data_IF_520734962483
#
_entry.id   IF_520734962483
#
_cell.length_a   1.000
_cell.length_b   1.000
_cell.length_c   1.000
_cell.angle_alpha   90.00
_cell.angle_beta   90.00
_cell.angle_gamma   90.00
#
_symmetry.space_group_name_H-M   'P 1'
#
loop_
_entity.id
_entity.type
_entity.pdbx_description
1 polymer ?
#
# COMPACT_ATOMS: atom_id res chain seq x y z
N UNK A 1 20.72 23.28 26.80
CA UNK A 1 19.92 24.36 26.42
C UNK A 1 20.66 25.22 25.06
N UNK A 2 21.92 25.13 25.20
CA UNK A 2 22.52 25.57 23.85
C UNK A 2 22.89 24.51 22.84
N UNK A 3 22.93 23.24 23.28
CA UNK A 3 23.35 22.46 22.42
C UNK A 3 22.41 22.45 21.30
N UNK A 4 21.24 22.33 21.78
CA UNK A 4 20.00 22.06 20.93
C UNK A 4 19.59 23.35 19.90
N UNK A 5 20.44 24.16 20.35
CA UNK A 5 20.31 25.19 18.84
C UNK A 5 21.06 25.25 17.63
N UNK A 6 22.21 24.37 18.21
CA UNK A 6 23.05 24.23 16.96
C UNK A 6 23.10 23.77 15.63
N UNK A 7 21.74 22.38 16.02
CA UNK A 7 20.93 21.94 14.57
C UNK A 7 20.47 22.88 13.62
N UNK A 8 19.85 23.59 14.61
CA UNK A 8 18.77 24.58 14.06
C UNK A 8 19.82 25.38 13.38
N UNK A 9 20.97 25.68 13.14
CA UNK A 9 21.10 27.00 12.63
C UNK A 9 21.30 27.76 11.17
N UNK A 10 21.23 26.64 10.66
CA UNK A 10 21.24 27.06 8.88
C UNK A 10 19.99 25.76 8.06
N UNK A 11 18.85 26.75 8.89
CA UNK A 11 17.55 25.78 7.95
C UNK A 11 17.68 26.21 6.07
N UNK A 12 17.60 24.69 5.74
CA UNK A 12 17.52 24.68 4.51
C UNK A 12 15.79 24.45 3.77
N UNK A 13 15.94 25.20 3.10
CA UNK A 13 14.18 24.54 1.96
C UNK A 13 14.69 24.05 0.98
N UNK A 14 14.06 23.12 -0.07
CA UNK A 14 13.64 22.18 -0.63
C UNK A 14 13.08 22.56 -1.38
N UNK A 15 12.87 22.50 -2.85
CA UNK A 15 11.49 22.71 -3.70
C UNK A 15 11.47 21.34 -4.80
N UNK A 16 10.24 20.33 -5.11
CA UNK A 16 10.64 19.74 -6.33
C UNK A 16 9.42 20.11 -7.31
N UNK A 17 10.10 19.71 -8.63
CA UNK A 17 9.55 19.90 -10.18
C UNK A 17 9.28 18.90 -10.49
N UNK A 18 8.00 18.57 -10.65
CA UNK A 18 7.38 17.24 -11.21
C UNK A 18 7.45 17.48 -12.73
N UNK A 19 7.25 18.14 -13.33
CA UNK A 19 7.11 18.48 -14.33
C UNK A 19 8.64 17.76 -15.20
N UNK A 20 9.62 18.84 -14.41
CA UNK A 20 11.02 18.47 -14.87
C UNK A 20 11.23 16.77 -15.13
N UNK A 21 10.86 15.93 -13.85
CA UNK A 21 10.58 14.69 -13.70
C UNK A 21 10.11 14.21 -15.54
N UNK A 22 8.92 14.49 -15.56
CA UNK A 22 8.15 13.80 -16.30
C UNK A 22 8.80 14.32 -17.78
N UNK A 23 9.24 15.38 -17.76
CA UNK A 23 9.54 15.77 -19.24
C UNK A 23 11.01 14.38 -19.24
N UNK A 24 12.16 14.53 -18.48
CA UNK A 24 13.20 13.80 -18.75
C UNK A 24 13.23 12.09 -18.87
N UNK A 25 11.83 11.45 -17.75
CA UNK A 25 11.73 10.17 -17.38
C UNK A 25 10.22 9.46 -18.04
N UNK A 26 9.67 10.50 -18.70
CA UNK A 26 8.17 10.23 -19.38
C UNK A 26 7.88 10.62 -20.50
N UNK A 27 8.83 10.27 -21.79
CA UNK A 27 8.46 10.56 -22.92
C UNK A 27 7.43 10.00 -23.83
N UNK A 28 6.46 11.28 -24.28
CA UNK A 28 5.27 10.13 -25.15
C UNK A 28 6.03 9.51 -26.07
N UNK A 29 4.91 8.40 -25.89
CA UNK A 29 5.49 7.08 -27.18
C UNK A 29 6.42 6.05 -26.92
N UNK A 30 7.41 6.63 -25.48
CA UNK A 30 8.84 5.61 -25.18
C UNK A 30 8.09 5.01 -23.50
N UNK A 31 8.41 3.80 -23.61
CA UNK A 31 8.78 3.14 -22.26
C UNK A 31 8.64 4.08 -20.97
N UNK A 32 8.58 4.28 -19.72
CA UNK A 32 8.59 5.23 -19.02
C UNK A 32 10.11 4.73 -18.23
N UNK A 33 10.70 5.72 -17.89
CA UNK A 33 12.41 5.67 -17.54
C UNK A 33 12.34 6.01 -16.14
N UNK A 34 10.87 5.79 -15.18
CA UNK A 34 11.10 5.98 -14.07
C UNK A 34 11.35 5.18 -13.17
N UNK A 35 12.30 5.04 -12.28
CA UNK A 35 12.45 3.31 -11.47
C UNK A 35 11.27 3.05 -10.62
N UNK A 36 11.65 2.10 -10.21
CA UNK A 36 10.72 0.80 -9.69
C UNK A 36 10.82 1.28 -8.13
N UNK A 37 9.34 0.89 -7.82
CA UNK A 37 9.54 1.32 -6.17
C UNK A 37 8.36 0.51 -5.54
N UNK A 38 9.01 -0.31 -4.38
CA UNK A 38 8.24 -1.33 -3.44
C UNK A 38 7.95 -0.67 -2.17
N UNK A 39 6.57 -0.16 -1.90
CA UNK A 39 6.58 -0.28 -0.43
C UNK A 39 5.58 -1.19 0.49
N UNK A 40 6.54 -1.10 1.66
CA UNK A 40 6.09 -2.13 2.21
C UNK A 40 5.48 -1.40 3.48
N UNK A 41 4.35 -2.30 3.88
CA UNK A 41 3.40 -2.34 4.77
C UNK A 41 3.15 -3.70 5.67
N UNK A 42 3.64 -3.15 6.99
CA UNK A 42 4.09 -4.42 8.48
C UNK A 42 2.99 -4.15 9.01
N UNK A 43 2.09 -5.36 9.35
CA UNK A 43 0.98 -5.38 10.64
C UNK A 43 1.42 -6.48 11.22
N UNK A 44 1.00 -6.45 12.86
CA UNK A 44 1.46 -7.53 13.43
C UNK A 44 -0.02 -8.19 14.08
N UNK A 45 -0.79 -7.42 14.71
CA UNK A 45 -2.08 -7.97 15.03
C UNK A 45 -3.54 -7.68 14.52
N UNK A 46 -4.39 -8.18 13.45
CA UNK A 46 -5.52 -7.36 13.45
C UNK A 46 -6.60 -7.05 14.25
N UNK A 47 -6.31 -8.06 15.51
CA UNK A 47 -7.02 -7.02 16.73
C UNK A 47 -7.14 -5.80 17.09
N UNK A 48 -5.47 -5.52 17.27
CA UNK A 48 -4.47 -4.29 17.43
C UNK A 48 -4.74 -3.48 16.58
N UNK A 49 -4.70 -3.79 15.26
CA UNK A 49 -4.35 -2.98 13.93
C UNK A 49 -5.34 -3.34 13.37
N UNK A 50 -6.32 -2.28 13.38
CA UNK A 50 -8.09 -2.72 12.70
C UNK A 50 -7.91 -3.17 11.37
N UNK A 51 -8.10 -4.36 10.52
CA UNK A 51 -7.96 -4.69 8.85
C UNK A 51 -8.54 -3.76 8.29
N UNK A 52 -9.69 -2.61 8.41
CA UNK A 52 -10.06 -1.80 7.73
C UNK A 52 -8.97 -0.31 7.49
N UNK A 53 -8.49 -0.18 8.54
CA UNK A 53 -7.57 0.68 8.82
C UNK A 53 -6.15 0.30 7.53
N UNK A 54 -5.32 -0.70 7.64
CA UNK A 54 -4.78 -1.54 6.51
C UNK A 54 -4.65 -1.77 5.48
N UNK A 55 -6.40 -1.79 5.28
CA UNK A 55 -6.59 -1.88 3.60
C UNK A 55 -6.66 -0.22 3.44
N UNK A 56 -7.53 0.89 3.99
CA UNK A 56 -7.59 1.88 3.74
C UNK A 56 -5.63 2.32 3.21
N UNK A 57 -5.16 2.36 3.69
CA UNK A 57 -3.50 2.40 3.69
C UNK A 57 -3.15 1.54 2.17
N UNK A 58 -3.52 0.25 2.56
CA UNK A 58 -2.96 -0.29 1.07
C UNK A 58 -3.96 0.01 -0.46
N UNK A 59 -5.30 0.49 0.01
CA UNK A 59 -6.14 0.97 -1.79
C UNK A 59 -5.15 2.70 -1.56
N UNK A 60 -5.02 3.05 -0.91
CA UNK A 60 -3.85 4.82 -0.73
C UNK A 60 -2.52 4.35 -1.43
N UNK A 61 -2.41 3.52 -1.62
CA UNK A 61 -0.56 2.63 -2.06
C UNK A 61 -1.37 2.47 -4.01
N UNK A 62 -1.80 1.50 -3.77
CA UNK A 62 -2.71 0.98 -5.01
C UNK A 62 -3.59 2.34 -6.13
N UNK A 63 -3.71 3.25 -5.28
CA UNK A 63 -4.07 4.58 -5.93
C UNK A 63 -2.87 5.53 -6.49
N UNK A 64 -1.63 5.44 -6.64
CA UNK A 64 -0.69 6.45 -5.97
C UNK A 64 -0.83 6.97 -7.91
N UNK A 65 -0.21 8.19 -7.94
CA UNK A 65 -0.03 8.49 -9.57
C UNK A 65 1.41 8.15 -10.00
N UNK A 66 1.87 7.18 -10.36
CA UNK A 66 2.50 6.04 -10.85
C UNK A 66 2.69 5.33 -11.86
N UNK A 67 3.82 4.84 -13.00
CA UNK A 67 2.90 3.73 -13.56
C UNK A 67 2.87 2.62 -12.56
N UNK A 68 1.98 1.69 -13.94
CA UNK A 68 1.50 0.76 -13.04
C UNK A 68 2.21 -0.76 -12.06
N UNK A 69 3.07 -0.71 -13.14
CA UNK A 69 4.89 -1.67 -13.85
C UNK A 69 5.51 -1.62 -13.12
N UNK A 70 5.90 -0.04 -11.74
CA UNK A 70 7.16 0.66 -11.60
C UNK A 70 6.44 0.20 -9.97
N UNK A 71 5.24 0.18 -9.47
CA UNK A 71 4.71 0.15 -8.49
C UNK A 71 4.64 -1.59 -8.18
N UNK A 72 4.65 -1.83 -6.92
CA UNK A 72 4.70 -3.25 -6.29
C UNK A 72 4.39 -2.59 -5.08
N UNK A 73 3.51 -3.29 -4.09
CA UNK A 73 2.91 -3.20 -2.52
C UNK A 73 3.46 -4.58 -1.97
N UNK A 74 3.97 -4.43 -1.36
CA UNK A 74 4.09 -5.82 0.14
C UNK A 74 3.83 -5.59 1.34
N UNK A 75 2.81 -6.89 1.29
CA UNK A 75 2.31 -6.47 3.08
C UNK A 75 2.57 -7.56 4.12
N UNK A 76 3.31 -7.80 5.11
CA UNK A 76 4.20 -8.47 6.02
C UNK A 76 3.34 -8.53 6.64
N UNK A 77 2.52 -10.15 7.03
CA UNK A 77 1.70 -10.02 7.80
C UNK A 77 2.84 -10.93 9.43
N UNK A 78 3.24 -10.27 10.43
CA UNK A 78 3.82 -11.11 11.64
C UNK A 78 2.85 -12.10 12.00
N UNK A 79 1.46 -11.93 11.92
CA UNK A 79 0.74 -12.59 12.95
C UNK A 79 0.37 -13.76 12.47
N UNK A 80 0.44 -13.81 10.80
CA UNK A 80 -0.37 -15.14 10.01
C UNK A 80 -1.28 -15.45 10.27
N UNK A 81 -2.15 -14.22 10.09
CA UNK A 81 -4.09 -14.03 10.81
C UNK A 81 -4.54 -14.35 9.19
N UNK A 82 -5.89 -15.53 9.47
CA UNK A 82 -6.48 -15.58 8.35
C UNK A 82 -7.38 -14.47 7.84
N UNK A 83 -7.31 -13.61 9.26
CA UNK A 83 -8.40 -12.09 8.96
C UNK A 83 -7.49 -10.64 8.23
N UNK A 84 -6.08 -11.22 8.36
CA UNK A 84 -4.99 -9.92 7.69
C UNK A 84 -5.33 -10.44 6.15
N UNK A 85 -5.24 -11.92 6.18
CA UNK A 85 -5.63 -12.62 4.62
C UNK A 85 -6.64 -12.68 3.84
N UNK A 86 -7.68 -12.65 4.49
CA UNK A 86 -9.21 -12.65 3.94
C UNK A 86 -9.31 -11.20 3.39
N UNK A 87 -8.80 -10.13 4.42
CA UNK A 87 -9.61 -8.80 4.48
C UNK A 87 -8.79 -7.92 3.43
N UNK A 88 -7.05 -8.96 2.54
CA UNK A 88 -6.36 -8.18 1.91
C UNK A 88 -7.42 -8.93 0.55
N UNK A 89 -7.45 -10.47 0.43
CA UNK A 89 -8.41 -10.44 -0.80
C UNK A 89 -9.61 -9.52 -0.87
N UNK A 90 -10.20 -8.94 0.09
CA UNK A 90 -11.27 -8.32 -0.09
C UNK A 90 -10.98 -6.54 -0.82
N UNK A 91 -9.28 -6.26 0.05
CA UNK A 91 -9.03 -5.11 -0.42
C UNK A 91 -8.78 -5.14 -2.18
N UNK A 92 -8.65 -5.84 -2.43
CA UNK A 92 -7.83 -6.10 -4.17
C UNK A 92 -8.96 -6.47 -4.60
N UNK A 93 -9.69 -6.53 -4.45
CA UNK A 93 -11.47 -7.43 -5.25
C UNK A 93 -11.78 -5.24 -5.01
N UNK A 94 -11.79 -4.75 -4.04
CA UNK A 94 -12.55 -3.13 -3.97
C UNK A 94 -11.45 -2.07 -4.92
N UNK A 95 -10.28 -2.61 -4.77
CA UNK A 95 -9.01 -2.36 -5.42
C UNK A 95 -9.18 -1.56 -7.15
N UNK A 96 -10.08 -3.06 -7.70
CA UNK A 96 -10.43 -3.03 -8.98
C UNK A 96 -11.54 -2.10 -9.34
N UNK A 97 -11.81 -1.32 -8.51
CA UNK A 97 -13.44 -0.69 -8.38
C UNK A 97 -12.65 0.76 -8.40
N UNK A 98 -12.02 1.04 -7.16
CA UNK A 98 -11.34 1.97 -6.56
C UNK A 98 -10.28 2.89 -7.34
N UNK A 99 -9.35 2.49 -7.91
CA UNK A 99 -8.17 2.87 -8.36
C UNK A 99 -8.53 3.28 -9.64
N UNK A 100 -9.28 3.13 -10.65
CA UNK A 100 -9.40 3.57 -11.91
C UNK A 100 -10.76 4.94 -11.50
N UNK A 101 -11.41 4.62 -10.83
CA UNK A 101 -12.03 5.64 -9.99
C UNK A 101 -10.92 7.06 -9.65
N UNK A 102 -10.63 6.34 -8.67
CA UNK A 102 -9.34 7.81 -8.09
C UNK A 102 -8.31 8.26 -9.14
N UNK A 103 -7.76 7.14 -10.23
CA UNK A 103 -7.12 7.82 -11.14
C UNK A 103 -8.28 8.83 -12.16
N UNK A 104 -8.88 8.24 -12.75
CA UNK A 104 -10.01 9.18 -13.21
C UNK A 104 -10.45 10.67 -13.69
N UNK A 105 -11.13 10.53 -11.83
CA UNK A 105 -11.67 11.47 -11.43
C UNK A 105 -10.20 12.62 -10.32
N UNK A 106 -9.25 12.27 -10.35
CA UNK A 106 -8.22 12.76 -9.56
C UNK A 106 -8.83 12.85 -7.91
N UNK A 107 -8.90 12.01 -7.71
CA UNK A 107 -9.53 11.75 -5.80
C UNK A 107 -8.42 12.12 -5.03
N UNK A 108 -8.44 12.91 -4.08
CA UNK A 108 -7.58 13.03 -3.03
C UNK A 108 -8.54 13.79 -1.50
N UNK A 109 -7.89 12.91 -0.77
CA UNK A 109 -6.70 11.64 -0.46
C UNK A 109 -7.03 10.26 -0.84
N UNK A 110 -6.44 9.89 -1.23
CA UNK A 110 -6.93 8.13 -2.00
C UNK A 110 -7.13 6.78 -1.06
N UNK A 111 -7.28 7.27 0.34
CA UNK A 111 -7.95 6.30 1.43
C UNK A 111 -9.08 6.75 1.25
N UNK A 112 -9.83 5.56 1.09
CA UNK A 112 -11.84 5.98 1.13
C UNK A 112 -12.01 6.23 2.50
N UNK A 113 -12.05 5.93 3.14
CA UNK A 113 -12.53 5.96 4.92
C UNK A 113 -12.21 7.69 4.82
N UNK A 114 -10.75 8.38 4.61
CA UNK A 114 -10.42 9.54 5.47
C UNK A 114 -11.39 10.74 3.83
N UNK A 115 -11.23 10.23 2.54
CA UNK A 115 -12.08 10.68 1.45
C UNK A 115 -13.67 10.71 1.89
N UNK A 116 -14.16 9.76 1.74
CA UNK A 116 -15.45 9.40 2.58
C UNK A 116 -16.15 10.49 3.61
N UNK A 117 -14.99 10.60 4.64
CA UNK A 117 -15.27 11.15 5.92
C UNK A 117 -15.24 12.66 6.01
N UNK A 118 -14.18 13.54 4.92
CA UNK A 118 -14.15 14.72 4.81
C UNK A 118 -15.30 15.75 4.64
N UNK A 119 -15.70 16.78 5.47
CA UNK A 119 -16.63 17.27 5.63
C UNK A 119 -16.52 18.74 4.50
N UNK A 120 -15.97 18.53 3.36
CA UNK A 120 -15.23 19.78 2.60
C UNK A 120 -16.50 19.57 1.12
N UNK A 121 -16.52 20.72 0.45
CA UNK A 121 -17.37 21.01 -0.96
C UNK A 121 -16.60 19.24 -1.94
N UNK A 122 -17.25 17.99 -1.68
CA UNK A 122 -16.64 17.47 -2.94
C UNK A 122 -16.70 17.70 -4.41
N UNK A 123 -17.45 18.59 -4.87
CA UNK A 123 -18.01 19.11 -5.89
C UNK A 123 -16.39 20.08 -6.71
N UNK A 124 -15.93 20.93 -5.38
CA UNK A 124 -15.29 21.60 -5.96
C UNK A 124 -14.26 21.11 -6.75
N UNK A 125 -13.70 21.69 -8.16
CA UNK A 125 -13.18 22.05 -9.38
C UNK A 125 -13.17 20.75 -9.72
N UNK A 126 -14.63 20.01 -10.20
CA UNK A 126 -14.79 18.85 -10.75
C UNK A 126 -15.83 19.31 -11.82
N UNK A 127 -15.03 18.95 -12.90
CA UNK A 127 -15.73 19.46 -14.50
C UNK A 127 -15.91 18.25 -14.96
N UNK A 128 -16.14 16.97 -14.71
CA UNK A 128 -16.59 15.79 -15.52
C UNK A 128 -17.98 15.43 -14.94
N UNK A 129 -18.74 15.46 -16.18
CA UNK A 129 -20.49 15.30 -16.16
C UNK A 129 -20.69 14.15 -14.93
N UNK A 130 -20.23 13.04 -15.34
CA UNK A 130 -20.22 11.84 -14.53
C UNK A 130 -20.17 11.74 -12.97
N UNK A 131 -19.38 12.73 -12.83
CA UNK A 131 -18.74 12.42 -11.26
C UNK A 131 -19.76 11.92 -10.16
N UNK A 132 -20.77 13.08 -9.92
CA UNK A 132 -21.76 12.96 -9.38
C UNK A 132 -22.19 11.43 -9.31
N UNK A 133 -22.41 11.18 -10.16
CA UNK A 133 -23.42 10.01 -10.17
C UNK A 133 -22.40 8.33 -10.11
N UNK A 134 -21.55 8.90 -10.42
CA UNK A 134 -20.18 7.48 -10.44
C UNK A 134 -19.72 7.73 -8.67
N UNK A 135 -19.69 8.51 -8.26
CA UNK A 135 -19.31 9.33 -6.87
C UNK A 135 -20.48 8.44 -5.87
N UNK A 136 -21.49 8.77 -6.09
CA UNK A 136 -22.49 7.89 -5.34
C UNK A 136 -22.50 6.38 -5.44
N UNK A 137 -22.24 5.80 -6.82
CA UNK A 137 -21.58 4.94 -6.90
C UNK A 137 -20.96 4.13 -6.17
N UNK A 138 -20.26 4.52 -6.01
CA UNK A 138 -18.43 4.08 -5.14
C UNK A 138 -18.60 4.29 -3.93
N UNK A 139 -19.48 5.42 -3.35
CA UNK A 139 -19.33 5.54 -1.62
C UNK A 139 -20.07 4.13 -1.68
N UNK A 140 -21.78 3.64 -2.29
CA UNK A 140 -21.96 2.46 -2.10
C UNK A 140 -21.12 1.22 -2.09
N UNK A 141 -20.35 1.08 -2.54
CA UNK A 141 -19.30 0.02 -3.15
C UNK A 141 -18.55 -0.10 -1.97
N UNK A 142 -17.97 1.19 -1.50
CA UNK A 142 -17.20 1.38 -0.22
C UNK A 142 -17.88 1.12 1.16
N UNK A 143 -19.27 1.51 1.35
CA UNK A 143 -20.17 0.51 2.65
C UNK A 143 -20.14 -0.92 2.89
N UNK A 144 -20.66 -0.97 1.69
CA UNK A 144 -20.57 -2.54 1.11
C UNK A 144 -19.80 -3.73 1.52
N UNK A 145 -18.22 -2.69 0.92
CA UNK A 145 -16.79 -3.47 1.47
C UNK A 145 -16.59 -2.94 3.08
N UNK A 146 -17.14 -2.02 3.49
CA UNK A 146 -16.99 -1.99 4.92
C UNK A 146 -17.38 -2.72 5.37
N UNK A 147 -18.92 -3.34 5.67
CA UNK A 147 -19.76 -4.35 5.81
C UNK A 147 -18.93 -5.80 5.69
N UNK A 148 -18.37 -6.18 4.39
CA UNK A 148 -17.54 -7.48 4.24
C UNK A 148 -16.52 -7.49 5.05
N UNK A 149 -15.67 -6.41 5.37
CA UNK A 149 -14.76 -6.68 6.48
C UNK A 149 -15.36 -6.60 7.38
N UNK A 150 -16.22 -5.88 8.57
CA UNK A 150 -16.73 -5.91 9.41
C UNK A 150 -17.10 -7.56 9.82
N UNK A 151 -17.88 -8.13 9.01
CA UNK A 151 -18.39 -9.21 9.00
C UNK A 151 -16.71 -10.83 8.94
N UNK A 152 -16.08 -10.45 8.25
CA UNK A 152 -14.69 -11.11 8.50
C UNK A 152 -14.32 -10.84 10.14
N UNK A 153 -14.05 -9.73 10.61
CA UNK A 153 -13.70 -9.22 12.08
C UNK A 153 -14.41 -9.97 13.03
N UNK A 154 -15.97 -9.81 12.59
CA UNK A 154 -17.14 -10.62 13.85
C UNK A 154 -16.48 -12.12 13.72
N UNK A 155 -16.93 -12.75 12.41
CA UNK A 155 -15.85 -14.16 12.39
C UNK A 155 -15.01 -14.49 12.93
N UNK A 156 -13.80 -13.74 12.73
CA UNK A 156 -12.40 -13.95 13.30
C UNK A 156 -12.55 -14.05 14.94
N UNK A 157 -13.53 -13.49 15.82
CA UNK A 157 -13.50 -13.40 17.02
C UNK A 157 -13.83 -14.87 17.61
N UNK A 158 -14.49 -15.89 16.55
CA UNK A 158 -15.28 -17.10 16.89
C UNK A 158 -13.88 -18.39 16.48
N UNK A 159 -12.33 -18.24 17.13
CA UNK A 159 -11.89 -18.85 16.57
C UNK A 159 -12.37 -20.86 16.60
N UNK A 160 -12.72 -21.22 14.97
CA UNK A 160 -12.96 -22.72 15.60
C UNK A 160 -12.01 -23.56 16.27
N UNK A 161 -12.61 -24.32 16.62
CA UNK A 161 -12.23 -25.64 17.82
C UNK A 161 -10.71 -26.16 17.21
N UNK A 162 -11.41 -26.41 15.39
CA UNK A 162 -10.34 -27.44 14.72
C UNK A 162 -8.96 -26.03 14.24
N UNK A 163 -9.21 -25.33 14.23
CA UNK A 163 -8.67 -24.18 13.58
C UNK A 163 -9.40 -24.04 12.85
N UNK A 164 -8.86 -22.67 11.73
CA UNK A 164 -8.64 -22.18 10.57
C UNK A 164 -8.50 -22.73 9.47
N UNK A 165 -9.50 -22.83 8.53
CA UNK A 165 -9.79 -23.93 6.87
C UNK A 165 -9.78 -22.32 6.03
N UNK A 166 -9.12 -22.97 5.13
CA UNK A 166 -9.46 -21.89 3.36
C UNK A 166 -10.46 -22.57 2.82
N UNK A 167 -10.58 -21.99 1.64
CA UNK A 167 -11.93 -21.67 1.04
C UNK A 167 -11.89 -23.05 0.24
N UNK A 168 -10.52 -23.68 -0.46
CA UNK A 168 -10.80 -25.20 -0.73
C UNK A 168 -10.59 -26.12 0.25
N UNK A 169 -10.83 -25.93 1.82
CA UNK A 169 -10.62 -26.64 2.65
C UNK A 169 -9.40 -27.60 3.20
N UNK A 170 -8.34 -26.89 3.03
CA UNK A 170 -7.23 -26.63 3.33
C UNK A 170 -6.99 -26.25 4.68
N UNK A 171 -6.38 -27.00 5.68
CA UNK A 171 -6.28 -26.09 7.27
C UNK A 171 -5.10 -24.80 6.82
N UNK A 172 -5.19 -24.05 7.48
CA UNK A 172 -5.22 -22.29 7.49
C UNK A 172 -3.67 -22.73 8.29
N UNK A 173 -2.66 -22.62 7.36
CA UNK A 173 -1.04 -22.91 7.61
C UNK A 173 -0.52 -22.04 8.45
N UNK A 174 -1.25 -21.16 8.64
CA UNK A 174 -0.52 -20.24 10.42
C UNK A 174 -1.57 -20.42 11.10
N UNK A 175 -2.32 -21.40 11.34
CA UNK A 175 -2.95 -21.55 12.82
C UNK A 175 -2.43 -22.04 14.16
N UNK A 176 -0.93 -22.33 13.75
CA UNK A 176 -0.12 -21.63 15.08
C UNK A 176 1.19 -21.11 14.88
N UNK A 177 0.79 -19.21 15.62
CA UNK A 177 1.51 -18.51 15.42
C UNK A 177 2.99 -18.56 15.39
N UNK A 178 3.50 -19.66 16.46
CA UNK A 178 4.48 -19.91 16.69
C UNK A 178 5.26 -21.03 16.33
N UNK A 179 4.74 -21.57 14.96
CA UNK A 179 4.94 -22.80 14.27
C UNK A 179 4.63 -22.62 13.21
N UNK A 180 4.75 -21.81 11.89
CA UNK A 180 4.36 -21.85 10.92
C UNK A 180 5.25 -22.16 9.57
N UNK A 181 4.91 -22.61 8.44
CA UNK A 181 5.57 -22.18 7.51
C UNK A 181 5.63 -20.80 7.08
N UNK A 182 6.82 -20.26 5.99
CA UNK A 182 6.51 -19.14 5.12
C UNK A 182 5.23 -19.21 4.42
N UNK A 183 4.25 -18.15 4.05
CA UNK A 183 3.25 -17.69 2.62
C UNK A 183 4.01 -16.45 2.15
N UNK A 184 3.72 -16.87 0.93
CA UNK A 184 3.59 -15.69 -0.05
C UNK A 184 2.61 -15.55 -0.87
N UNK A 185 1.54 -14.45 -1.44
CA UNK A 185 0.72 -14.56 -1.91
C UNK A 185 0.74 -13.26 -2.53
N UNK A 186 0.43 -13.55 -4.28
CA UNK A 186 0.10 -12.64 -4.94
C UNK A 186 -1.66 -12.23 -5.25
N UNK A 187 -2.11 -11.11 -5.25
CA UNK A 187 -3.31 -11.26 -5.48
C UNK A 187 -3.66 -9.79 -6.46
N UNK A 188 -2.69 -8.86 -6.53
CA UNK A 188 -3.11 -8.19 -8.08
C UNK A 188 -1.89 -7.82 -8.71
N UNK A 189 -1.57 -7.25 -9.74
CA UNK A 189 -0.44 -7.37 -11.19
C UNK A 189 -0.76 -8.18 -12.18
N UNK A 190 0.40 -8.79 -13.20
CA UNK A 190 -0.07 -8.84 -14.52
C UNK A 190 -0.90 -10.35 -14.63
N UNK A 191 -0.69 -11.30 -13.11
CA UNK A 191 -1.39 -12.84 -13.21
C UNK A 191 -2.73 -12.44 -12.47
N UNK A 192 -2.62 -11.65 -11.68
CA UNK A 192 -3.71 -10.78 -10.66
C UNK A 192 -4.89 -10.29 -11.52
N UNK A 193 -5.02 -10.50 -12.66
CA UNK A 193 -6.44 -9.62 -13.51
C UNK A 193 -6.75 -8.76 -13.76
N UNK A 194 -7.56 -8.07 -14.61
CA UNK A 194 -7.99 -6.55 -14.57
C UNK A 194 -8.66 -5.80 -13.78
N UNK A 195 -8.67 -4.19 -13.90
CA UNK A 195 -9.61 -3.30 -13.33
C UNK A 195 -10.85 -3.29 -14.00
N UNK A 196 -11.69 -2.48 -13.30
CA UNK A 196 -13.20 -2.72 -14.03
C UNK A 196 -12.81 -1.88 -14.94
N UNK A 197 -12.19 -0.87 -15.79
CA UNK A 197 -11.69 -0.71 -17.25
C UNK A 197 -10.48 -1.54 -18.29
N UNK A 198 -10.82 -2.69 -17.42
CA UNK A 198 -9.66 -3.14 -18.21
C UNK A 198 -8.20 -3.03 -18.04
N UNK A 199 -7.49 -2.60 -17.43
CA UNK A 199 -6.21 -1.93 -17.16
C UNK A 199 -5.32 -2.89 -16.12
N UNK A 200 -3.88 -3.25 -16.11
CA UNK A 200 -3.58 -3.32 -15.25
C UNK A 200 -3.57 -2.99 -13.96
N UNK A 201 -3.58 -3.27 -12.54
CA UNK A 201 -3.15 -2.54 -11.48
C UNK A 201 -1.99 -3.02 -10.72
N UNK A 202 -1.16 -2.08 -9.52
CA UNK A 202 -0.13 -2.26 -8.99
C UNK A 202 -0.25 -3.80 -8.42
N UNK A 203 1.23 -4.29 -8.07
CA UNK A 203 1.29 -5.47 -7.56
C UNK A 203 0.98 -5.48 -6.53
N UNK A 204 -0.09 -6.68 -5.49
CA UNK A 204 -0.11 -6.79 -3.92
C UNK A 204 0.60 -8.11 -3.87
N UNK A 205 1.21 -8.28 -2.87
CA UNK A 205 1.51 -9.41 -2.66
C UNK A 205 1.06 -9.38 -0.76
N UNK A 206 1.07 -10.20 -0.32
CA UNK A 206 1.02 -10.88 0.98
C UNK A 206 2.55 -11.64 1.50
N UNK A 207 2.73 -11.48 2.35
CA UNK A 207 3.78 -12.28 2.99
C UNK A 207 3.99 -12.67 4.46
N UNK A 208 3.60 -13.59 4.92
CA UNK A 208 4.19 -14.12 5.95
C UNK A 208 5.25 -15.23 6.41
N UNK A 209 5.99 -14.69 7.37
CA UNK A 209 7.45 -15.38 7.51
C UNK A 209 7.67 -16.64 7.94
N UNK A 210 8.46 -17.17 7.99
CA UNK A 210 8.31 -18.68 8.81
C UNK A 210 9.02 -18.46 9.92
N UNK A 211 8.14 -18.93 10.88
CA UNK A 211 8.38 -18.81 12.82
C UNK A 211 8.80 -20.41 12.95
N UNK A 212 9.82 -20.67 14.09
CA UNK A 212 10.15 -21.80 14.38
C UNK A 212 9.95 -21.88 16.06
N UNK A 213 9.67 -22.51 17.05
CA UNK A 213 9.66 -22.23 18.24
C UNK A 213 11.33 -22.58 18.33
N UNK A 214 11.67 -21.43 19.43
CA UNK A 214 13.38 -21.35 19.92
C UNK A 214 14.37 -20.32 19.11
N UNK A 215 13.37 -20.37 17.79
CA UNK A 215 14.55 -19.19 16.99
C UNK A 215 14.29 -17.39 17.03
N UNK A 216 14.83 -16.64 17.38
CA UNK A 216 14.23 -15.33 17.45
C UNK A 216 13.87 -14.65 16.05
N UNK A 217 13.02 -14.04 16.19
CA UNK A 217 12.19 -13.23 14.89
C UNK A 217 12.29 -12.39 14.58
N UNK A 218 12.83 -11.27 15.48
CA UNK A 218 13.15 -9.89 15.72
C UNK A 218 12.11 -8.91 15.48
N UNK A 219 11.17 -9.04 15.57
CA UNK A 219 9.44 -7.95 15.25
C UNK A 219 9.68 -7.74 13.94
N UNK A 220 9.40 -6.17 13.47
CA UNK A 220 9.44 -5.44 12.83
C UNK A 220 10.59 -5.86 12.12
N UNK A 221 11.96 -5.61 12.59
CA UNK A 221 13.42 -5.64 12.34
C UNK A 221 13.97 -6.60 11.49
N UNK A 222 13.02 -8.10 11.73
CA UNK A 222 13.07 -9.27 11.46
C UNK A 222 11.89 -9.45 9.80
N UNK A 223 11.12 -8.26 10.00
CA UNK A 223 9.84 -8.48 8.90
C UNK A 223 10.53 -7.71 7.76
N UNK A 224 10.52 -6.33 7.91
CA UNK A 224 11.08 -5.64 7.13
C UNK A 224 12.65 -6.36 6.14
N UNK A 225 13.31 -7.17 6.59
CA UNK A 225 14.80 -7.55 6.21
C UNK A 225 14.22 -8.64 5.48
N UNK A 226 13.23 -9.75 5.75
CA UNK A 226 12.12 -10.53 4.87
C UNK A 226 12.05 -9.68 3.79
N UNK A 227 11.19 -8.52 4.04
CA UNK A 227 10.41 -8.13 2.65
C UNK A 227 11.39 -7.58 1.54
N UNK A 228 12.49 -7.13 2.12
CA UNK A 228 13.46 -6.54 1.37
C UNK A 228 14.53 -7.82 0.66
N UNK A 229 14.48 -8.94 0.80
CA UNK A 229 14.89 -10.26 0.07
C UNK A 229 13.93 -10.96 -0.46
N UNK A 230 12.40 -10.80 -0.09
CA UNK A 230 11.34 -11.12 -1.01
C UNK A 230 11.01 -10.09 -2.19
N UNK A 231 11.29 -9.21 -1.68
CA UNK A 231 10.91 -8.16 -3.26
C UNK A 231 12.33 -8.21 -4.07
N UNK A 232 13.67 -8.43 -3.58
CA UNK A 232 14.61 -8.44 -4.39
C UNK A 232 14.56 -9.98 -5.39
N UNK A 233 13.36 -10.52 -4.52
CA UNK A 233 13.59 -12.18 -5.82
C UNK A 233 11.72 -12.02 -6.94
N UNK A 234 10.91 -11.44 -5.91
CA UNK A 234 10.11 -11.23 -6.54
C UNK A 234 9.99 -9.49 -8.11
N UNK A 235 10.32 -8.42 -7.58
CA UNK A 235 10.43 -7.47 -8.36
C UNK A 235 11.55 -6.78 -8.51
N UNK A 236 12.44 -6.76 -7.42
CA UNK A 236 13.75 -6.37 -7.52
C UNK A 236 13.91 -4.97 -7.84
N UNK A 237 12.91 -4.04 -7.00
CA UNK A 237 12.98 -2.49 -7.21
C UNK A 237 14.23 -1.25 -6.60
N UNK A 238 15.04 -0.66 -7.34
CA UNK A 238 16.01 0.24 -6.74
C UNK A 238 15.62 0.91 -5.33
N UNK A 239 14.24 1.09 -5.30
CA UNK A 239 13.63 2.07 -4.32
C UNK A 239 12.70 1.45 -3.16
N UNK A 240 12.74 1.39 -1.58
CA UNK A 240 11.61 1.03 -1.19
C UNK A 240 11.03 1.94 -0.63
N UNK A 241 9.70 1.98 -0.33
CA UNK A 241 9.22 2.83 0.61
C UNK A 241 8.19 2.53 2.07
N UNK A 242 8.64 2.48 3.55
CA UNK A 242 8.29 1.92 4.73
C UNK A 242 7.35 2.89 4.57
N UNK A 243 5.96 2.27 5.42
CA UNK A 243 4.76 2.95 5.56
C UNK A 243 4.12 1.46 7.03
N UNK A 244 3.94 2.76 7.67
CA UNK A 244 3.34 1.89 8.83
C UNK A 244 2.03 1.75 8.18
N UNK A 245 1.22 0.68 9.20
CA UNK A 245 -0.13 0.39 8.47
C UNK A 245 -1.24 1.08 8.81
N UNK A 246 -1.40 2.23 10.01
CA UNK A 246 -1.90 3.57 10.25
C UNK A 246 -1.02 5.03 9.23
N UNK A 247 -0.58 4.60 8.80
CA UNK A 247 -0.04 6.04 7.43
C UNK A 247 -0.52 5.45 5.86
N UNK A 248 -1.32 6.69 5.92
CA UNK A 248 -1.73 6.40 4.04
C UNK A 248 -0.80 7.70 3.13
N UNK A 249 -1.18 7.58 1.96
CA UNK A 249 -0.42 8.19 1.10
C UNK A 249 -1.50 9.48 0.53
N UNK A 250 -1.73 10.64 1.32
CA UNK A 250 -2.32 12.06 1.44
C UNK A 250 -2.15 12.45 -0.08
N UNK A 251 -0.76 12.78 -0.42
CA UNK A 251 -0.95 13.30 -2.24
C UNK A 251 -0.28 11.90 -2.79
N UNK A 252 -1.18 11.58 -4.03
CA UNK A 252 -0.90 10.64 -4.69
C UNK A 252 0.42 11.01 -5.51
N UNK A 253 1.18 12.10 -5.44
CA UNK A 253 2.69 12.61 -6.02
C UNK A 253 3.85 12.20 -5.00
N UNK A 254 3.67 11.60 -3.89
CA UNK A 254 4.84 11.87 -3.05
C UNK A 254 5.38 10.61 -3.43
N UNK A 255 5.72 9.60 -4.59
CA UNK A 255 6.54 8.86 -4.54
C UNK A 255 7.28 9.49 -6.24
N UNK A 256 6.45 10.04 -6.93
CA UNK A 256 7.31 10.97 -7.66
C UNK A 256 8.38 11.94 -7.08
N UNK A 257 7.54 13.04 -5.96
CA UNK A 257 8.25 13.78 -5.23
C UNK A 257 9.62 13.07 -4.93
N UNK A 258 9.64 12.17 -4.06
CA UNK A 258 10.76 11.97 -3.84
C UNK A 258 11.89 11.25 -5.22
N UNK A 259 11.26 10.83 -6.12
CA UNK A 259 12.18 10.49 -7.37
C UNK A 259 12.80 11.79 -8.00
N UNK A 260 12.06 13.32 -7.68
CA UNK A 260 12.62 14.36 -7.93
C UNK A 260 14.45 14.09 -7.11
N UNK A 261 14.18 14.36 -6.47
CA UNK A 261 15.43 13.73 -5.40
C UNK A 261 16.37 12.34 -5.67
N UNK A 262 16.19 11.14 -5.69
CA UNK A 262 16.29 10.36 -5.60
C UNK A 262 16.97 10.01 -7.05
N UNK A 263 16.34 10.58 -8.47
CA UNK A 263 16.49 10.31 -9.55
C UNK A 263 17.79 11.45 -9.97
N UNK A 264 17.62 12.58 -9.16
CA UNK A 264 18.81 13.72 -9.80
C UNK A 264 20.10 13.34 -10.16
N UNK A 265 20.57 13.56 -11.76
CA UNK A 265 21.94 12.94 -12.08
C UNK A 265 23.14 13.54 -11.03
N UNK A 266 22.92 14.92 -10.74
CA UNK A 266 23.99 15.40 -10.36
C UNK A 266 23.63 15.11 -8.26
N UNK A 267 22.68 15.06 -7.58
CA UNK A 267 22.51 15.24 -6.26
C UNK A 267 22.31 13.48 -5.96
N UNK A 268 21.51 12.74 -6.95
CA UNK A 268 20.74 11.64 -6.60
C UNK A 268 21.65 10.29 -5.68
N UNK A 269 23.27 10.67 -6.44
CA UNK A 269 23.97 9.37 -5.77
C UNK A 269 24.49 9.65 -4.77
N UNK A 270 23.88 11.32 -3.94
CA UNK A 270 24.29 11.53 -2.95
C UNK A 270 23.47 11.37 -1.82
N UNK A 271 22.15 11.12 -2.15
CA UNK A 271 20.79 10.61 -1.27
C UNK A 271 20.50 9.28 -1.38
N UNK A 272 20.62 8.75 -0.14
CA UNK A 272 20.07 7.40 0.75
C UNK A 272 18.83 7.53 1.35
N UNK A 273 18.30 8.33 1.70
CA UNK A 273 16.28 8.19 1.43
C UNK A 273 16.03 9.93 1.57
N UNK A 274 14.81 9.98 0.90
CA UNK A 274 13.91 11.14 1.49
C UNK A 274 13.14 11.12 2.16
N UNK A 275 12.85 11.92 3.87
CA UNK A 275 11.92 11.63 4.85
C UNK A 275 11.26 12.58 4.57
N UNK A 276 9.41 12.40 4.76
CA UNK A 276 8.54 13.13 4.49
C UNK A 276 7.88 13.16 6.04
N UNK A 277 7.52 14.41 5.96
CA UNK A 277 6.88 14.80 7.62
C UNK A 277 5.73 13.87 7.65
N UNK A 278 5.35 13.90 8.91
CA UNK A 278 4.32 12.60 9.37
C UNK A 278 3.09 13.37 9.91
#
# INVERSE_FOLDING_TARGET
LLLDQFPKWFPIDRETYLDRLSLRYEREGEASGLAAVDVFVSTVDPLKEPPLVTANTVLSILGVDYPVEKVSCYVSDDGASMLTFESLAETAEFARKWVPFCKRFAIEPRAPELYFSRKVDYLKDKVQPTFVKERRAMKREYEEFKVRINALVAKAMKVPPEGWIMQDGTPWPGNNTRDHPGMIQVFLGHSGGHDADGNELPRLVYVSREKRPGFQHHKKAGAMNALIRVSAVLTNAPFMLNLDCDHYINNSKAIREAMCFLMDPQAGRKVCYVQFPQ
#
